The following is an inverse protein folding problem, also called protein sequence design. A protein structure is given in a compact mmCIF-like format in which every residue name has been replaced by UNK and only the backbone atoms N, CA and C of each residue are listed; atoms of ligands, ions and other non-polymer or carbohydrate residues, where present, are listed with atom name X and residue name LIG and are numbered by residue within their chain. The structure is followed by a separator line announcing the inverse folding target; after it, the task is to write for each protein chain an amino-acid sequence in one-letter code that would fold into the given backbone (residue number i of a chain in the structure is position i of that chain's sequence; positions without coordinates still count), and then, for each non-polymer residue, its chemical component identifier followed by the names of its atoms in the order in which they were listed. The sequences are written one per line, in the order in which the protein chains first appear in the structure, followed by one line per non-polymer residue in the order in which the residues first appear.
data_IF_821689984923
#
_entry.id   IF_821689984923
#
_cell.length_a   1.000
_cell.length_b   1.000
_cell.length_c   1.000
_cell.angle_alpha   90.00
_cell.angle_beta   90.00
_cell.angle_gamma   90.00
#
_symmetry.space_group_name_H-M   'P 1'
#
loop_
_entity.id
_entity.type
_entity.pdbx_description
1 polymer ?
#
# COMPACT_ATOMS: atom_id res chain seq x y z
N UNK A 1 -18.63 -2.13 59.57
CA UNK A 1 -18.16 -1.36 58.67
C UNK A 1 -17.34 -1.97 57.86
N UNK A 2 -16.51 -3.12 57.98
CA UNK A 2 -15.11 -3.44 57.33
C UNK A 2 -15.57 -4.02 55.53
N UNK A 3 -16.56 -4.53 55.66
CA UNK A 3 -17.24 -4.86 53.90
C UNK A 3 -17.44 -4.49 53.24
N UNK A 4 -17.55 -2.90 52.95
CA UNK A 4 -17.84 -2.04 51.93
C UNK A 4 -16.41 -1.59 51.35
N UNK A 5 -15.54 -1.58 51.99
CA UNK A 5 -13.85 -0.82 51.64
C UNK A 5 -13.53 -2.07 50.93
N UNK A 6 -13.30 -3.34 51.21
CA UNK A 6 -13.56 -4.56 50.29
C UNK A 6 -13.67 -4.67 49.12
N UNK A 7 -14.90 -4.30 48.80
CA UNK A 7 -16.01 -4.74 47.78
C UNK A 7 -15.64 -3.75 46.43
N UNK A 8 -15.62 -1.97 47.22
CA UNK A 8 -15.22 -1.09 46.30
C UNK A 8 -12.96 -1.57 45.96
N UNK A 9 -12.33 -1.93 46.24
CA UNK A 9 -11.23 -1.91 45.86
C UNK A 9 -11.01 -2.61 44.89
N UNK A 10 -11.97 -4.59 45.22
CA UNK A 10 -11.94 -5.67 44.38
C UNK A 10 -12.49 -4.52 42.85
N UNK A 11 -13.72 -4.16 42.50
CA UNK A 11 -14.51 -3.40 41.64
C UNK A 11 -13.13 -2.40 40.82
N UNK A 12 -12.65 -1.74 41.34
CA UNK A 12 -11.72 -0.72 40.82
C UNK A 12 -10.25 -1.47 40.46
N UNK A 13 -10.18 -2.76 40.86
CA UNK A 13 -9.12 -3.61 40.27
C UNK A 13 -9.79 -4.47 39.54
N UNK A 14 -11.04 -4.77 39.09
CA UNK A 14 -11.78 -5.40 37.77
C UNK A 14 -12.12 -4.17 36.34
N UNK A 15 -12.43 -3.17 37.41
CA UNK A 15 -11.99 -1.54 36.55
C UNK A 15 -11.24 -1.57 35.29
N UNK A 16 -9.90 -1.16 36.37
CA UNK A 16 -8.13 -1.04 35.74
C UNK A 16 -8.48 -2.17 35.07
N UNK A 17 -8.66 -3.72 35.00
CA UNK A 17 -8.37 -5.15 34.03
C UNK A 17 -9.37 -4.81 32.30
N UNK A 18 -10.40 -4.75 32.92
CA UNK A 18 -11.51 -4.34 31.90
C UNK A 18 -11.32 -3.17 30.71
N UNK A 19 -10.52 -2.12 31.52
CA UNK A 19 -10.48 -0.99 30.10
C UNK A 19 -8.82 -1.14 29.55
N UNK A 20 -8.09 -2.48 29.87
CA UNK A 20 -6.69 -2.38 29.61
C UNK A 20 -6.61 -3.17 27.67
N UNK A 21 -7.96 -3.61 27.53
CA UNK A 21 -8.05 -4.25 26.35
C UNK A 21 -8.76 -3.17 25.07
N UNK A 22 -8.12 -2.49 24.84
CA UNK A 22 -8.16 -1.66 23.57
C UNK A 22 -7.49 -2.68 22.11
N UNK A 23 -7.91 -3.30 21.72
CA UNK A 23 -7.61 -4.21 20.49
C UNK A 23 -6.82 -3.17 19.76
N UNK A 24 -5.58 -2.67 19.55
CA UNK A 24 -5.17 -1.52 18.98
C UNK A 24 -4.62 -2.96 17.47
N UNK A 25 -5.46 -2.24 16.21
CA UNK A 25 -5.35 -2.64 15.52
C UNK A 25 -4.38 -3.09 14.88
N UNK A 26 -3.63 -3.89 14.89
CA UNK A 26 -2.25 -4.34 14.06
C UNK A 26 -1.86 -4.86 13.06
N UNK A 27 -1.63 -3.73 12.49
CA UNK A 27 -1.28 -3.48 10.68
C UNK A 27 0.29 -4.71 10.58
N UNK A 28 -0.11 -5.23 9.66
CA UNK A 28 1.03 -6.64 9.50
C UNK A 28 1.23 -6.04 8.55
N UNK A 29 2.47 -6.13 8.31
CA UNK A 29 3.67 -6.07 7.06
C UNK A 29 3.47 -6.88 6.37
N UNK A 30 2.22 -6.89 4.78
CA UNK A 30 2.21 -7.97 4.00
C UNK A 30 2.70 -7.57 2.77
N UNK A 31 3.08 -6.49 2.27
CA UNK A 31 3.55 -6.75 0.64
C UNK A 31 5.00 -5.55 0.64
N UNK A 32 6.04 -5.88 -0.13
CA UNK A 32 7.12 -4.82 -0.36
C UNK A 32 6.84 -4.36 -1.63
N UNK A 33 6.26 -3.06 -2.16
CA UNK A 33 6.17 -2.59 -3.34
C UNK A 33 7.74 -1.66 -4.07
N UNK A 34 7.80 -2.25 -4.83
CA UNK A 34 9.25 -1.38 -5.79
C UNK A 34 8.30 -1.23 -7.58
N UNK A 35 9.37 0.03 -7.60
CA UNK A 35 9.28 0.29 -9.23
C UNK A 35 10.42 0.40 -9.49
N UNK A 36 10.45 0.82 -11.49
CA UNK A 36 11.42 0.82 -11.89
C UNK A 36 10.53 1.61 -13.35
N UNK A 37 11.41 3.29 -13.71
CA UNK A 37 11.50 4.12 -14.30
C UNK A 37 12.71 3.21 -15.73
N UNK A 38 11.82 4.26 -16.29
CA UNK A 38 12.11 3.44 -18.32
C UNK A 38 13.78 3.17 -18.38
N UNK A 39 14.67 4.74 -17.55
CA UNK A 39 15.97 4.73 -18.01
C UNK A 39 16.49 4.23 -16.62
N UNK A 40 16.21 3.19 -15.98
CA UNK A 40 16.55 2.58 -14.82
C UNK A 40 17.12 1.36 -15.06
N UNK A 41 17.94 0.88 -14.53
CA UNK A 41 18.27 -0.43 -14.78
C UNK A 41 17.86 -1.58 -13.66
N UNK A 42 17.79 -1.22 -12.59
CA UNK A 42 16.94 -2.13 -11.58
C UNK A 42 15.89 -1.58 -10.77
N UNK A 43 15.59 -2.26 -10.20
CA UNK A 43 14.26 -1.73 -9.56
C UNK A 43 14.40 -0.72 -7.73
N UNK A 44 13.64 -0.02 -7.89
CA UNK A 44 14.24 0.84 -6.47
C UNK A 44 13.02 0.65 -5.69
N UNK A 45 13.27 0.40 -4.36
CA UNK A 45 12.15 0.38 -3.36
C UNK A 45 11.29 1.48 -3.21
N UNK A 46 9.56 1.50 -3.54
CA UNK A 46 8.98 2.55 -3.76
C UNK A 46 8.08 2.43 -2.20
N UNK A 47 7.75 1.46 -1.67
CA UNK A 47 7.17 1.60 -0.21
C UNK A 47 6.65 0.25 0.11
N UNK A 48 5.54 0.17 0.98
CA UNK A 48 5.21 -0.97 2.09
C UNK A 48 3.80 -0.51 2.39
N UNK A 49 3.47 -2.04 1.73
CA UNK A 49 1.70 -2.59 2.79
C UNK A 49 1.72 -2.70 3.46
N UNK A 50 0.68 -2.70 4.59
CA UNK A 50 0.81 -2.80 5.33
C UNK A 50 -1.32 -3.45 5.60
N UNK A 51 -1.44 -4.72 6.31
CA UNK A 51 -2.92 -4.83 5.93
C UNK A 51 -3.44 -5.00 7.46
N UNK A 52 -4.65 -5.10 7.46
CA UNK A 52 -5.55 -5.64 8.68
C UNK A 52 -6.49 -6.49 8.14
N UNK A 53 -7.64 -6.59 8.88
CA UNK A 53 -8.56 -7.85 8.46
C UNK A 53 -9.89 -7.06 7.79
N UNK A 54 -9.86 -5.60 7.73
CA UNK A 54 -10.53 -5.11 7.07
C UNK A 54 -10.22 -4.05 5.90
N UNK A 55 -8.60 -3.37 5.81
CA UNK A 55 -8.11 -2.59 5.40
C UNK A 55 -6.78 -2.64 5.43
N UNK A 56 -6.59 -1.57 3.90
CA UNK A 56 -4.83 -1.66 3.62
C UNK A 56 -4.44 -0.25 3.93
N UNK A 57 -3.31 -0.04 4.30
CA UNK A 57 -2.28 0.92 4.33
C UNK A 57 -1.14 0.91 3.34
N UNK A 58 -0.50 2.03 2.93
CA UNK A 58 0.78 2.28 2.10
C UNK A 58 1.32 2.96 3.08
N UNK A 59 2.55 3.05 3.41
CA UNK A 59 3.62 3.70 3.60
C UNK A 59 4.99 4.11 2.30
N UNK A 60 4.99 5.12 1.87
CA UNK A 60 6.34 5.60 1.36
C UNK A 60 7.51 5.46 1.94
N UNK A 61 8.93 4.75 0.88
CA UNK A 61 9.77 4.92 1.36
C UNK A 61 10.60 6.06 1.29
N UNK A 62 11.30 6.59 1.97
CA UNK A 62 12.19 7.65 2.31
C UNK A 62 13.09 8.00 1.05
N UNK A 63 13.79 6.51 0.86
CA UNK A 63 14.13 6.50 -0.75
C UNK A 63 13.19 6.39 -2.08
N UNK A 64 12.02 6.66 -1.87
CA UNK A 64 11.14 6.56 -3.60
C UNK A 64 11.13 7.85 -3.78
N UNK A 65 11.71 8.89 -2.98
CA UNK A 65 11.47 10.64 -3.56
C UNK A 65 12.66 10.90 -3.92
N UNK A 66 13.90 10.49 -3.72
CA UNK A 66 15.19 10.39 -3.94
C UNK A 66 15.36 10.12 -5.15
N UNK A 67 15.04 8.65 -5.66
CA UNK A 67 15.16 8.11 -6.85
C UNK A 67 14.05 9.09 -8.40
N UNK A 68 13.32 9.47 -7.88
CA UNK A 68 12.21 10.18 -8.72
C UNK A 68 12.86 11.49 -9.43
N UNK A 69 13.82 11.54 -10.01
CA UNK A 69 14.18 12.61 -11.07
C UNK A 69 12.86 12.98 -11.94
N UNK A 70 11.85 13.15 -11.65
CA UNK A 70 10.26 14.10 -12.57
C UNK A 70 11.26 14.95 -13.62
N UNK A 71 12.40 15.46 -13.08
CA UNK A 71 12.53 16.18 -14.35
C UNK A 71 13.09 15.71 -15.48
N UNK A 72 13.40 14.54 -15.85
CA UNK A 72 14.05 14.07 -17.10
C UNK A 72 12.56 13.47 -17.64
N UNK A 73 12.97 13.94 -18.76
CA UNK A 73 11.97 13.53 -20.25
C UNK A 73 11.31 12.06 -20.46
N UNK A 74 10.32 11.65 -19.14
CA UNK A 74 9.60 10.29 -19.59
C UNK A 74 8.46 10.69 -20.89
N UNK A 75 9.11 9.63 -22.06
CA UNK A 75 8.63 10.00 -23.16
C UNK A 75 7.06 8.95 -23.07
N UNK A 76 6.47 9.58 -24.50
CA UNK A 76 4.81 9.09 -24.54
C UNK A 76 5.11 7.67 -24.59
N UNK A 77 6.16 7.08 -24.94
CA UNK A 77 5.98 5.24 -25.18
C UNK A 77 6.82 4.92 -24.40
N UNK A 78 7.14 5.06 -22.95
CA UNK A 78 8.52 4.23 -22.52
C UNK A 78 7.26 3.60 -21.44
N UNK A 79 7.81 2.48 -20.77
CA UNK A 79 7.04 2.06 -19.57
C UNK A 79 7.70 2.28 -17.96
N UNK A 80 7.01 2.40 -17.44
CA UNK A 80 6.70 2.58 -15.96
C UNK A 80 6.43 1.12 -15.31
N UNK A 81 7.21 0.43 -14.69
CA UNK A 81 7.19 -0.43 -13.94
C UNK A 81 6.98 -1.04 -12.75
N UNK A 82 5.97 -1.51 -12.14
CA UNK A 82 5.89 -1.95 -10.88
C UNK A 82 5.78 -3.28 -10.47
N UNK A 83 6.21 -3.66 -9.19
CA UNK A 83 6.08 -5.27 -8.76
C UNK A 83 5.85 -5.18 -7.35
N UNK A 84 5.12 -6.46 -7.14
CA UNK A 84 4.93 -6.03 -5.40
C UNK A 84 5.83 -7.54 -5.01
N UNK A 85 6.54 -7.79 -3.58
CA UNK A 85 6.60 -8.80 -3.50
C UNK A 85 6.16 -9.54 -2.07
N UNK A 86 5.64 -10.26 -2.12
CA UNK A 86 5.37 -10.69 -0.27
C UNK A 86 6.40 -11.31 0.22
N UNK A 87 6.21 -10.10 1.86
CA UNK A 87 7.19 -10.54 2.94
C UNK A 87 7.04 -11.98 3.33
N UNK A 88 6.12 -12.59 3.43
CA UNK A 88 5.82 -13.75 4.00
C UNK A 88 6.76 -14.73 3.03
N UNK A 89 6.97 -14.63 1.50
CA UNK A 89 7.49 -15.53 0.37
C UNK A 89 7.96 -14.81 -0.40
N UNK A 90 9.57 -14.13 -0.12
CA UNK A 90 10.41 -13.39 -1.21
C UNK A 90 10.60 -14.02 -2.65
N UNK A 91 10.09 -14.96 -2.91
CA UNK A 91 10.02 -15.60 -4.30
C UNK A 91 8.49 -15.12 -5.28
N UNK A 92 7.89 -15.06 -4.03
CA UNK A 92 6.19 -14.69 -4.89
C UNK A 92 6.16 -13.15 -5.05
N UNK A 93 6.71 -12.89 -6.67
CA UNK A 93 6.82 -11.96 -7.32
C UNK A 93 5.41 -11.51 -8.45
N UNK A 94 4.52 -10.25 -8.21
CA UNK A 94 3.73 -9.94 -9.01
C UNK A 94 4.31 -8.66 -10.00
N UNK A 95 4.25 -8.45 -10.85
CA UNK A 95 4.66 -7.50 -11.43
C UNK A 95 3.47 -6.87 -12.66
N UNK A 96 3.70 -5.66 -12.95
CA UNK A 96 2.25 -4.65 -14.15
C UNK A 96 3.20 -3.40 -14.42
N UNK A 97 2.92 -3.17 -15.73
CA UNK A 97 3.19 -2.27 -16.41
C UNK A 97 2.33 -1.32 -16.29
N UNK A 98 2.66 0.29 -16.96
CA UNK A 98 1.81 0.95 -17.56
C UNK A 98 2.49 1.76 -18.32
N UNK A 99 1.85 2.68 -18.96
CA UNK A 99 2.94 4.16 -19.73
C UNK A 99 3.46 5.22 -18.82
N UNK A 100 4.70 5.35 -18.80
CA UNK A 100 5.00 6.26 -17.88
C UNK A 100 4.32 8.06 -18.55
N UNK A 101 3.95 8.14 -19.09
CA UNK A 101 3.14 9.41 -19.21
C UNK A 101 1.85 9.47 -18.82
N UNK A 102 1.24 7.93 -18.72
CA UNK A 102 0.16 8.11 -17.83
C UNK A 102 0.46 8.81 -16.22
N UNK A 103 1.20 8.03 -15.69
CA UNK A 103 1.69 8.53 -14.54
C UNK A 103 1.81 9.91 -14.50
N UNK A 104 2.72 10.54 -15.27
CA UNK A 104 3.11 12.35 -15.23
C UNK A 104 1.68 12.94 -15.64
N UNK A 105 0.86 12.11 -16.73
CA UNK A 105 -0.73 13.14 -16.56
C UNK A 105 -1.66 12.67 -15.36
N UNK A 106 -1.56 11.59 -14.63
CA UNK A 106 -1.97 11.69 -13.37
C UNK A 106 -1.41 12.26 -12.22
N UNK A 107 -0.51 12.86 -12.29
CA UNK A 107 0.47 14.16 -11.56
C UNK A 107 0.86 12.92 -10.28
N UNK A 108 1.26 11.86 -10.99
CA UNK A 108 1.81 10.81 -10.03
C UNK A 108 1.04 10.23 -9.01
N UNK A 109 -0.53 10.61 -9.13
CA UNK A 109 -1.53 9.59 -7.81
C UNK A 109 -2.13 8.41 -9.15
N UNK A 110 -2.08 7.13 -8.38
CA UNK A 110 -2.07 5.73 -8.51
C UNK A 110 -2.40 5.16 -7.57
N UNK A 111 -3.53 4.22 -8.19
CA UNK A 111 -3.67 3.16 -7.09
C UNK A 111 -3.52 1.62 -7.27
N UNK A 112 -3.13 1.27 -6.25
CA UNK A 112 -2.63 -0.40 -6.27
C UNK A 112 -3.82 -1.18 -5.51
N UNK A 113 -4.68 -1.94 -6.64
CA UNK A 113 -5.38 -3.04 -5.91
C UNK A 113 -4.81 -4.39 -5.58
N UNK A 114 -5.06 -5.16 -4.97
CA UNK A 114 -4.26 -6.33 -4.68
C UNK A 114 -5.43 -7.28 -4.36
N UNK A 115 -5.39 -8.16 -5.27
CA UNK A 115 -5.74 -9.31 -5.27
C UNK A 115 -5.78 -10.76 -4.45
N UNK A 116 -6.25 -11.11 -3.32
CA UNK A 116 -5.78 -11.70 -2.15
C UNK A 116 -6.82 -13.57 -2.56
N UNK A 117 -6.28 -14.51 -2.55
CA UNK A 117 -6.39 -16.02 -2.80
C UNK A 117 -7.26 -16.06 -1.35
N UNK A 118 -8.05 -17.12 -1.51
CA UNK A 118 -8.67 -17.80 -0.56
C UNK A 118 -8.26 -17.99 0.92
N UNK A 119 -7.09 -17.73 0.95
CA UNK A 119 -6.34 -17.95 2.44
C UNK A 119 -5.60 -16.73 2.97
N UNK A 120 -6.27 -15.40 2.01
CA UNK A 120 -5.79 -14.32 2.24
C UNK A 120 -3.92 -14.16 1.77
N UNK A 121 -3.62 -14.83 0.87
CA UNK A 121 -2.55 -14.69 0.54
C UNK A 121 -2.03 -13.33 -0.63
N UNK A 122 -1.13 -13.00 -1.27
CA UNK A 122 -1.17 -12.15 -2.72
C UNK A 122 -1.21 -13.06 -3.85
N UNK A 123 -2.08 -12.92 -4.57
CA UNK A 123 -2.39 -13.50 -5.81
C UNK A 123 -2.19 -12.63 -6.93
N UNK A 124 -2.43 -11.91 -7.08
CA UNK A 124 -2.23 -10.76 -8.33
C UNK A 124 -3.00 -9.02 -7.96
N UNK A 125 -2.26 -8.19 -8.63
CA UNK A 125 -2.36 -7.19 -8.17
C UNK A 125 -2.34 -5.76 -10.00
N UNK A 126 -3.45 -5.18 -9.72
CA UNK A 126 -3.93 -4.15 -10.86
C UNK A 126 -3.42 -2.75 -10.63
N UNK A 127 -2.69 -1.87 -11.18
CA UNK A 127 -2.62 -0.73 -11.02
C UNK A 127 -2.80 0.24 -12.29
N UNK A 128 -3.40 1.12 -11.39
CA UNK A 128 -4.14 2.34 -12.30
C UNK A 128 -3.46 4.27 -12.28
N UNK A 129 -3.40 4.67 -12.77
CA UNK A 129 -2.76 5.75 -13.00
C UNK A 129 -4.63 6.78 -12.90
N UNK A 130 -4.63 7.86 -12.67
CA UNK A 130 -5.91 8.56 -12.07
C UNK A 130 -6.27 9.31 -13.52
N UNK A 131 -5.43 9.29 -14.84
CA UNK A 131 -5.58 9.27 -15.80
C UNK A 131 -5.57 8.10 -16.81
N UNK A 132 -6.46 8.06 -17.65
CA UNK A 132 -6.14 7.34 -18.86
C UNK A 132 -5.72 7.65 -20.12
N UNK A 133 -5.49 9.25 -20.32
CA UNK A 133 -4.87 9.71 -21.61
C UNK A 133 -3.20 10.44 -21.33
N UNK A 134 -2.23 10.38 -22.53
CA UNK A 134 -0.96 11.09 -22.26
C UNK A 134 -1.10 12.58 -22.65
N UNK A 135 -1.43 13.17 -21.42
CA UNK A 135 -1.72 14.79 -21.89
C UNK A 135 -0.05 15.56 -21.51
N UNK A 136 0.62 16.42 -22.02
CA UNK A 136 1.49 16.94 -21.90
C UNK A 136 1.83 17.94 -21.25
N UNK A 137 0.56 18.18 -20.17
CA UNK A 137 0.39 19.54 -19.38
C UNK A 137 0.87 18.83 -18.00
N UNK A 138 2.44 19.14 -17.71
CA UNK A 138 2.91 18.88 -16.40
C UNK A 138 2.61 20.18 -15.66
N UNK A 139 1.95 19.57 -14.23
CA UNK A 139 1.75 20.80 -12.87
C UNK A 139 3.32 21.21 -12.52
N UNK A 140 4.29 22.25 -12.46
CA UNK A 140 5.48 22.16 -12.12
C UNK A 140 5.97 21.77 -10.71
N UNK A 141 5.12 21.04 -10.04
CA UNK A 141 4.99 21.12 -8.37
C UNK A 141 4.61 19.92 -8.31
N UNK A 142 5.11 19.08 -9.05
CA UNK A 142 4.91 17.53 -9.00
C UNK A 142 5.86 16.59 -8.81
N UNK A 143 5.74 15.87 -7.71
CA UNK A 143 7.06 15.22 -7.13
C UNK A 143 6.99 14.26 -6.18
N UNK A 144 5.64 13.95 -6.07
CA UNK A 144 5.33 12.90 -4.88
C UNK A 144 4.18 12.25 -5.37
N UNK A 145 4.74 10.74 -5.30
CA UNK A 145 3.86 9.48 -5.50
C UNK A 145 2.90 9.57 -4.95
N UNK A 146 1.04 10.01 -4.70
CA UNK A 146 0.13 9.85 -4.52
C UNK A 146 -0.48 8.89 -4.49
N UNK A 147 0.18 7.66 -3.61
CA UNK A 147 -0.35 6.34 -4.02
C UNK A 147 -1.65 5.89 -2.92
N UNK A 148 -2.75 4.95 -3.92
CA UNK A 148 -3.64 4.71 -2.14
C UNK A 148 -3.90 3.16 -3.24
N UNK A 149 -3.85 2.46 -1.97
CA UNK A 149 -4.02 0.64 -1.99
C UNK A 149 -5.15 0.13 -1.40
N UNK A 150 -5.79 -0.50 -1.90
CA UNK A 150 -6.95 -1.27 -1.41
C UNK A 150 -6.56 -3.35 -1.69
N UNK A 151 -7.26 -3.60 -1.08
CA UNK A 151 -7.16 -5.11 -0.99
C UNK A 151 -8.40 -6.02 -1.36
N UNK A 152 -8.79 -6.80 -2.54
CA UNK A 152 -10.06 -7.04 -2.70
C UNK A 152 -9.54 -8.73 -2.58
N UNK A 153 -10.80 -9.49 -1.62
CA UNK A 153 -10.69 -11.06 -1.32
C UNK A 153 -11.61 -11.87 -2.47
N UNK A 154 -10.98 -13.00 -2.88
CA UNK A 154 -12.13 -14.22 -3.53
C UNK A 154 -12.87 -13.98 -3.04
N UNK A 155 -14.42 -14.12 -3.55
CA UNK A 155 -16.07 -14.27 -3.03
C UNK A 155 -16.35 -15.68 -3.91
N UNK A 156 -16.73 -16.58 -3.40
CA UNK A 156 -17.34 -17.70 -3.97
C UNK A 156 -18.26 -16.77 -5.42
N UNK A 157 -17.89 -17.73 -6.12
CA UNK A 157 -19.10 -17.27 -7.35
C UNK A 157 -19.87 -17.89 -7.10
N UNK A 158 -21.45 -17.18 -7.91
CA UNK A 158 -22.84 -17.61 -7.41
C UNK A 158 -22.86 -19.08 -8.79
N UNK A 159 -23.08 -20.14 -8.36
CA UNK A 159 -23.00 -21.06 -9.36
C UNK A 159 -24.67 -21.38 -9.89
#
# INVERSE_FOLDING_TARGET
MISLVRCVFVLALLFGFLNGTYLALEYENFATVYHKLPHHTEYSKRGEVAVTASRARYSESEDALSSFDISKNLEENELYLVKIVNNENPNYVTKFFTKSCLLKSSNFEDEIIIHLDKNDKLFHFDYYTSSDQCNNTIDPHTGVLKTTVQTIKAVKGVA
#
